data_IF_432130833329
#
_entry.id   IF_432130833329
#
_cell.length_a   1.000
_cell.length_b   1.000
_cell.length_c   1.000
_cell.angle_alpha   90.00
_cell.angle_beta   90.00
_cell.angle_gamma   90.00
#
_symmetry.space_group_name_H-M   'P 1'
#
loop_
_entity.id
_entity.type
_entity.pdbx_description
1 polymer ?
#
# COMPACT_ATOMS: atom_id res chain seq x y z
N UNK A 1 20.33 4.03 -35.32
CA UNK A 1 19.15 3.60 -34.94
C UNK A 1 19.48 2.94 -33.30
N UNK A 2 18.89 4.61 -32.83
CA UNK A 2 19.33 4.34 -31.28
C UNK A 2 18.52 5.46 -30.74
N UNK A 3 17.15 5.46 -30.27
CA UNK A 3 16.51 6.63 -29.85
C UNK A 3 14.88 6.43 -29.80
N UNK A 4 14.45 5.40 -29.17
CA UNK A 4 12.62 5.32 -28.92
C UNK A 4 12.24 4.89 -27.24
N UNK A 5 13.77 3.64 -26.86
CA UNK A 5 12.88 2.58 -26.04
C UNK A 5 12.85 3.30 -24.42
N UNK A 6 12.90 4.56 -24.04
CA UNK A 6 12.70 4.87 -23.09
C UNK A 6 11.06 5.73 -22.72
N UNK A 7 10.60 6.04 -23.89
CA UNK A 7 9.30 6.69 -23.49
C UNK A 7 8.41 5.95 -22.86
N UNK A 8 8.52 5.68 -21.62
CA UNK A 8 7.89 4.26 -20.73
C UNK A 8 6.45 5.22 -20.96
N UNK A 9 5.41 4.74 -20.93
CA UNK A 9 4.20 5.68 -21.01
C UNK A 9 3.78 5.61 -19.16
N UNK A 10 3.67 7.01 -19.54
CA UNK A 10 3.96 7.49 -17.20
C UNK A 10 2.50 6.90 -16.35
N UNK A 11 1.58 6.14 -17.39
CA UNK A 11 0.77 5.64 -16.79
C UNK A 11 0.71 4.10 -16.47
N UNK A 12 2.21 4.07 -16.86
CA UNK A 12 1.88 1.85 -16.61
C UNK A 12 3.30 1.82 -15.49
N UNK A 13 3.56 2.89 -14.76
CA UNK A 13 5.18 2.90 -13.90
C UNK A 13 4.12 3.21 -12.31
N UNK A 14 5.43 2.30 -11.60
CA UNK A 14 4.94 2.25 -10.01
C UNK A 14 6.17 3.27 -9.59
N UNK A 15 5.59 4.17 -8.39
CA UNK A 15 6.46 5.06 -7.87
C UNK A 15 6.67 4.34 -6.21
N UNK A 16 7.97 4.79 -6.00
CA UNK A 16 7.96 4.37 -4.18
C UNK A 16 9.38 5.29 -4.20
N UNK A 17 8.63 5.65 -2.90
CA UNK A 17 9.64 6.83 -2.24
C UNK A 17 10.72 5.61 -0.82
N UNK A 18 11.73 5.78 -1.11
CA UNK A 18 12.89 5.05 -0.14
C UNK A 18 12.86 4.12 -0.56
N UNK A 19 13.29 3.04 0.50
CA UNK A 19 13.18 1.52 0.11
C UNK A 19 12.40 0.63 1.51
N UNK A 20 12.32 -0.75 1.14
CA UNK A 20 11.59 -1.78 2.24
C UNK A 20 12.64 -1.80 3.22
N UNK A 21 14.25 -2.44 2.38
CA UNK A 21 15.33 -2.26 3.66
C UNK A 21 15.81 -0.97 4.28
N UNK A 22 15.21 -0.01 4.14
CA UNK A 22 15.77 0.93 4.78
C UNK A 22 14.26 1.47 5.64
N UNK A 23 13.06 0.82 5.60
CA UNK A 23 12.40 1.22 6.24
C UNK A 23 12.60 0.00 7.52
N UNK A 24 12.72 -1.50 6.95
CA UNK A 24 12.86 -2.61 7.75
C UNK A 24 14.25 -2.12 9.12
N UNK A 25 15.28 -1.46 9.01
CA UNK A 25 16.12 -0.77 9.57
C UNK A 25 15.67 0.27 10.42
N UNK A 26 14.79 0.50 10.65
CA UNK A 26 14.49 1.70 11.11
C UNK A 26 14.40 3.07 11.01
N UNK A 27 14.00 3.14 9.83
CA UNK A 27 14.57 4.52 8.90
C UNK A 27 13.18 5.00 9.19
N UNK A 28 12.60 5.55 10.14
CA UNK A 28 11.20 6.53 9.75
C UNK A 28 10.89 7.67 9.54
N UNK A 29 11.78 8.03 9.47
CA UNK A 29 11.91 9.51 9.05
C UNK A 29 12.05 9.83 7.55
N UNK A 30 11.09 10.06 6.64
CA UNK A 30 11.04 10.39 5.49
C UNK A 30 11.09 12.13 5.41
N UNK A 31 11.45 12.71 3.99
CA UNK A 31 11.22 13.79 3.76
C UNK A 31 10.15 14.50 2.40
N UNK A 32 9.50 13.15 1.91
CA UNK A 32 8.32 13.59 0.91
C UNK A 32 7.31 13.28 1.12
N UNK A 33 7.01 14.20 1.11
CA UNK A 33 5.25 14.93 1.34
C UNK A 33 3.58 14.27 0.87
N UNK A 34 3.09 13.99 1.42
CA UNK A 34 2.25 13.90 0.83
C UNK A 34 1.14 14.66 -0.47
N UNK A 35 1.60 16.00 -0.16
CA UNK A 35 1.18 16.83 -1.46
C UNK A 35 2.40 16.36 -2.45
N UNK A 36 3.36 15.86 -2.45
CA UNK A 36 4.39 15.64 -3.37
C UNK A 36 4.03 14.17 -3.98
N UNK A 37 3.05 13.30 -2.75
CA UNK A 37 2.64 12.14 -3.64
C UNK A 37 1.40 12.12 -4.38
N UNK A 38 0.28 13.67 -4.45
CA UNK A 38 -0.57 13.40 -5.12
C UNK A 38 -0.61 13.51 -6.63
N UNK A 39 0.57 13.43 -7.50
CA UNK A 39 0.96 13.85 -8.61
C UNK A 39 1.79 12.16 -8.92
N UNK A 40 2.13 10.98 -7.91
CA UNK A 40 2.36 9.93 -8.22
C UNK A 40 1.35 8.73 -8.13
N UNK A 41 0.57 8.75 -8.51
CA UNK A 41 -0.31 7.56 -8.15
C UNK A 41 -1.53 7.66 -7.41
N UNK A 42 -2.66 7.17 -7.75
CA UNK A 42 -4.59 7.36 -6.93
C UNK A 42 -4.51 5.31 -6.67
N UNK A 43 -3.83 4.73 -6.79
CA UNK A 43 -4.06 3.56 -5.85
C UNK A 43 -2.19 3.28 -5.36
N UNK A 44 -2.54 3.28 -3.90
CA UNK A 44 -1.21 2.37 -3.22
C UNK A 44 -1.08 2.02 -2.01
N UNK A 45 -0.18 1.82 -1.15
CA UNK A 45 0.23 1.82 0.25
C UNK A 45 1.37 2.19 0.88
N UNK A 46 1.73 2.41 2.04
CA UNK A 46 2.56 2.51 2.59
C UNK A 46 2.43 3.11 4.05
N UNK A 47 3.07 4.00 4.68
CA UNK A 47 2.93 4.22 5.93
C UNK A 47 2.84 6.20 6.34
N UNK A 48 3.04 6.37 7.73
CA UNK A 48 3.52 8.33 7.89
C UNK A 48 4.91 8.23 8.90
N UNK A 49 5.04 8.87 8.98
CA UNK A 49 6.89 9.08 9.92
C UNK A 49 6.63 8.82 11.45
N UNK A 50 7.48 7.79 11.66
CA UNK A 50 7.24 7.31 12.75
C UNK A 50 6.71 5.74 13.03
N UNK A 51 6.04 5.50 11.63
CA UNK A 51 5.13 4.17 11.62
C UNK A 51 3.85 4.24 12.10
N UNK A 52 3.43 5.96 11.69
CA UNK A 52 2.18 6.43 12.57
C UNK A 52 1.13 5.52 12.06
N UNK A 53 0.74 4.43 12.19
CA UNK A 53 -0.21 3.68 11.22
C UNK A 53 0.08 3.22 10.02
N UNK A 54 -1.25 2.87 9.11
CA UNK A 54 -0.83 2.29 8.01
C UNK A 54 -1.62 3.82 6.85
N UNK A 55 -1.08 3.87 5.60
CA UNK A 55 -1.56 4.76 4.86
C UNK A 55 -2.27 3.82 3.52
N UNK A 56 -3.24 4.20 2.39
CA UNK A 56 -3.80 3.63 1.86
C UNK A 56 -4.15 4.74 1.32
N UNK A 57 -3.98 4.58 -0.05
CA UNK A 57 -4.10 5.02 -1.35
C UNK A 57 -5.33 4.75 -2.31
N UNK A 58 -6.25 5.60 -2.53
CA UNK A 58 -7.29 4.93 -3.33
C UNK A 58 -8.28 5.99 -3.62
N UNK A 59 -8.58 5.53 -4.97
CA UNK A 59 -9.07 6.82 -6.04
C UNK A 59 -9.11 8.37 -5.79
N UNK A 60 -7.43 8.43 -5.67
CA UNK A 60 -6.53 9.19 -5.15
C UNK A 60 -6.58 10.22 -3.92
N UNK A 61 -7.22 9.70 -3.02
CA UNK A 61 -7.18 10.01 -1.51
C UNK A 61 -6.27 9.15 -1.11
N UNK A 62 -5.15 9.64 0.26
CA UNK A 62 -4.87 9.02 1.03
C UNK A 62 -5.14 9.27 2.38
N UNK A 63 -5.63 8.33 2.71
CA UNK A 63 -5.91 7.79 4.08
C UNK A 63 -5.30 6.97 5.15
N UNK A 64 -5.44 7.44 6.61
CA UNK A 64 -4.76 7.16 7.20
C UNK A 64 -5.50 5.75 7.71
N UNK A 65 -4.95 4.56 8.77
CA UNK A 65 -5.90 3.76 9.54
C UNK A 65 -4.56 3.58 10.68
N UNK A 66 -5.10 3.99 11.79
CA UNK A 66 -4.38 4.21 12.99
C UNK A 66 -4.52 3.00 13.87
N UNK A 67 -3.68 3.23 15.21
CA UNK A 67 -3.78 2.12 15.98
C UNK A 67 -4.90 1.00 16.57
N UNK A 68 -5.72 1.79 17.02
CA UNK A 68 -7.24 1.81 17.05
C UNK A 68 -8.24 1.88 15.93
N UNK A 69 -7.44 1.62 14.17
CA UNK A 69 -8.46 1.21 13.31
C UNK A 69 -9.62 2.18 12.66
N UNK A 70 -8.99 3.48 13.04
CA UNK A 70 -10.24 4.44 13.03
C UNK A 70 -9.01 5.24 11.67
N UNK A 71 -9.98 5.67 10.93
CA UNK A 71 -9.73 6.29 9.48
C UNK A 71 -9.64 7.71 9.59
N UNK A 72 -8.45 8.22 8.40
CA UNK A 72 -9.17 9.77 8.80
C UNK A 72 -8.03 10.31 7.20
N UNK A 73 -8.24 11.34 7.34
CA UNK A 73 -7.61 11.70 5.64
C UNK A 73 -6.11 12.17 6.14
N UNK A 74 -5.24 12.01 5.05
CA UNK A 74 -3.68 12.84 5.66
C UNK A 74 -3.38 13.62 5.09
N UNK A 75 -2.86 15.00 6.14
CA UNK A 75 -2.70 16.24 6.02
C UNK A 75 -1.64 15.97 5.05
N UNK A 76 -2.14 17.02 3.67
CA UNK A 76 -0.59 17.26 2.47
C UNK A 76 0.68 17.55 3.40
N UNK A 77 1.16 18.21 4.24
CA UNK A 77 2.11 18.59 4.74
C UNK A 77 2.53 17.35 5.88
N UNK A 78 1.77 15.94 6.29
CA UNK A 78 2.24 15.10 6.70
C UNK A 78 3.79 14.19 5.86
N UNK A 79 4.23 13.38 6.37
CA UNK A 79 5.82 13.05 4.99
C UNK A 79 5.41 11.13 5.64
N UNK A 80 5.86 10.73 4.86
CA UNK A 80 6.07 9.30 4.62
C UNK A 80 7.73 8.73 4.43
N UNK A 81 7.91 7.95 5.37
CA UNK A 81 9.22 7.01 5.21
C UNK A 81 9.17 6.12 3.95
N UNK A 82 8.03 5.85 3.68
CA UNK A 82 7.69 4.54 2.45
C UNK A 82 6.69 4.99 1.83
N UNK A 83 6.26 4.49 1.25
CA UNK A 83 4.59 4.58 0.10
C UNK A 83 5.41 3.97 -1.74
N UNK A 84 4.22 3.39 -2.06
CA UNK A 84 4.11 2.55 -3.15
C UNK A 84 3.45 3.04 -3.90
N UNK A 85 3.05 3.48 -5.01
CA UNK A 85 1.51 4.08 -5.81
C UNK A 85 1.68 3.59 -7.34
N UNK A 86 0.83 3.55 -7.57
CA UNK A 86 0.65 3.40 -9.08
C UNK A 86 -0.51 4.49 -9.51
N UNK A 87 -0.49 4.83 -11.12
CA UNK A 87 -1.54 5.04 -11.31
C UNK A 87 -2.40 3.79 -12.38
N UNK A 88 -3.62 4.09 -11.42
CA UNK A 88 -4.31 2.63 -11.61
C UNK A 88 -5.00 2.98 -12.82
N UNK A 89 -4.44 2.05 -13.85
CA UNK A 89 -5.73 1.84 -15.19
C UNK A 89 -5.40 0.41 -15.38
N UNK A 90 -6.76 -0.26 -14.84
CA UNK A 90 -6.83 -1.62 -14.77
C UNK A 90 -7.20 -2.13 -16.20
N UNK A 91 -5.59 -3.19 -17.11
CA UNK A 91 -5.83 -3.72 -17.96
C UNK A 91 -6.29 -4.84 -17.91
N UNK A 92 -7.02 -5.75 -16.97
CA UNK A 92 -7.65 -6.37 -16.75
C UNK A 92 -8.90 -6.29 -15.48
N UNK A 93 -10.30 -6.66 -15.63
CA UNK A 93 -11.54 -7.01 -14.99
C UNK A 93 -11.84 -7.91 -15.13
N UNK A 94 -11.82 -8.69 -13.56
CA UNK A 94 -13.03 -10.00 -13.71
C UNK A 94 -13.23 -10.40 -12.36
N UNK A 95 -14.40 -10.73 -12.35
CA UNK A 95 -15.43 -11.36 -11.03
C UNK A 95 -15.08 -12.44 -10.56
N UNK A 96 -14.40 -12.56 -9.37
CA UNK A 96 -14.54 -13.70 -8.34
C UNK A 96 -15.96 -13.82 -7.66
N UNK A 97 -16.87 -15.35 -8.26
CA UNK A 97 -17.67 -16.05 -7.33
C UNK A 97 -17.24 -16.52 -6.05
N UNK A 98 -18.28 -16.70 -5.07
CA UNK A 98 -18.21 -16.83 -4.08
C UNK A 98 -17.42 -16.43 -3.23
N UNK A 99 -17.00 -16.84 -1.86
CA UNK A 99 -16.06 -16.45 -0.89
C UNK A 99 -14.66 -17.49 -0.83
N UNK A 100 -14.08 -17.38 -1.75
CA UNK A 100 -12.38 -17.83 -1.76
C UNK A 100 -11.77 -17.39 -0.75
N UNK A 101 -11.03 -17.97 -0.28
CA UNK A 101 -9.71 -18.24 0.22
C UNK A 101 -8.65 -17.45 -0.03
N UNK A 102 -7.62 -16.75 0.63
CA UNK A 102 -6.59 -15.62 0.31
C UNK A 102 -6.23 -16.69 -0.43
N UNK A 103 -5.78 -18.14 -0.49
CA UNK A 103 -4.75 -18.84 -1.37
C UNK A 103 -5.69 -18.74 -2.58
N UNK A 104 -6.55 -19.18 -2.83
CA UNK A 104 -7.39 -19.39 -4.21
C UNK A 104 -7.49 -18.01 -4.64
N UNK A 105 -8.25 -17.16 -3.53
CA UNK A 105 -7.86 -15.11 -4.53
C UNK A 105 -6.37 -15.16 -5.49
N UNK A 106 -5.60 -15.85 -4.86
CA UNK A 106 -4.00 -15.47 -5.41
C UNK A 106 -4.20 -16.03 -6.58
N UNK A 107 -4.38 -17.50 -6.23
CA UNK A 107 -3.81 -18.19 -7.60
C UNK A 107 -5.03 -17.85 -8.67
N UNK A 108 -6.31 -17.46 -8.32
CA UNK A 108 -7.09 -16.88 -9.51
C UNK A 108 -6.33 -15.21 -10.40
N UNK A 109 -5.63 -14.33 -9.29
CA UNK A 109 -5.22 -13.49 -9.99
C UNK A 109 -3.93 -13.65 -10.91
N UNK A 110 -3.19 -14.88 -10.48
CA UNK A 110 -2.40 -15.50 -10.95
C UNK A 110 -2.44 -15.74 -12.21
N UNK A 111 -3.75 -16.71 -12.29
CA UNK A 111 -4.16 -17.31 -13.91
C UNK A 111 -4.53 -15.90 -14.45
N UNK A 112 -4.78 -14.89 -14.02
CA UNK A 112 -5.57 -13.94 -14.88
C UNK A 112 -3.81 -13.07 -15.77
N UNK A 113 -3.30 -12.44 -14.49
CA UNK A 113 -2.28 -11.60 -15.03
C UNK A 113 -1.13 -12.22 -15.71
N UNK A 114 -0.68 -13.64 -15.48
CA UNK A 114 0.62 -14.35 -16.67
C UNK A 114 1.76 -13.60 -16.31
N UNK A 115 2.14 -12.86 -15.41
CA UNK A 115 3.04 -12.55 -15.65
C UNK A 115 4.26 -12.16 -14.19
N UNK A 116 4.19 -13.42 -13.69
CA UNK A 116 4.97 -13.50 -12.07
C UNK A 116 6.07 -12.50 -12.07
N UNK A 117 6.53 -12.08 -12.94
CA UNK A 117 7.69 -10.93 -12.69
C UNK A 117 7.78 -9.76 -12.74
N UNK A 118 6.56 -9.03 -13.29
CA UNK A 118 6.52 -7.98 -13.38
C UNK A 118 5.67 -7.49 -12.17
N UNK A 119 6.05 -6.25 -11.84
CA UNK A 119 5.29 -5.32 -10.52
C UNK A 119 3.64 -5.28 -11.59
N UNK A 120 2.87 -5.83 -10.03
CA UNK A 120 1.10 -5.41 -10.37
C UNK A 120 0.57 -4.75 -9.40
N UNK A 121 -0.60 -4.02 -10.11
CA UNK A 121 -1.28 -3.10 -9.53
C UNK A 121 -2.35 -3.94 -8.52
N UNK A 122 -3.28 -4.12 -7.80
CA UNK A 122 -4.47 -4.80 -7.29
C UNK A 122 -5.72 -3.97 -6.75
N UNK A 123 -6.59 -4.22 -7.14
CA UNK A 123 -7.56 -3.28 -6.73
C UNK A 123 -8.88 -4.61 -6.39
N UNK A 124 -9.46 -4.24 -5.37
CA UNK A 124 -9.97 -5.72 -4.93
C UNK A 124 -11.78 -4.90 -4.43
N UNK A 125 -12.60 -4.93 -5.41
CA UNK A 125 -14.03 -4.40 -4.73
C UNK A 125 -15.02 -5.24 -4.07
N UNK A 126 -15.75 -5.61 -3.08
CA UNK A 126 -16.44 -6.59 -2.68
C UNK A 126 -16.89 -6.85 -1.15
N UNK A 127 -17.48 -7.53 -1.28
CA UNK A 127 -18.17 -8.33 0.11
C UNK A 127 -16.97 -9.14 0.34
N UNK A 128 -16.44 -8.88 2.06
CA UNK A 128 -15.76 -9.91 2.27
C UNK A 128 -15.98 -10.35 3.45
N UNK A 129 -16.03 -11.80 3.65
CA UNK A 129 -16.96 -12.46 4.93
C UNK A 129 -16.05 -12.47 6.14
N UNK A 130 -14.44 -11.97 6.25
CA UNK A 130 -13.45 -11.73 6.63
C UNK A 130 -12.45 -10.85 6.53
N UNK A 131 -12.00 -9.75 7.06
CA UNK A 131 -10.72 -9.16 6.58
C UNK A 131 -9.59 -9.10 8.20
N UNK A 132 -8.85 -10.13 8.31
CA UNK A 132 -7.74 -9.63 9.07
C UNK A 132 -6.82 -8.54 8.82
N UNK A 133 -6.65 -7.69 8.96
CA UNK A 133 -5.55 -6.85 9.47
C UNK A 133 -4.64 -5.81 10.32
N UNK A 134 -3.99 -5.43 10.13
CA UNK A 134 -3.31 -5.20 11.83
C UNK A 134 -2.66 -3.53 11.06
N UNK A 135 -2.35 -2.82 11.93
CA UNK A 135 -1.68 -1.07 12.48
C UNK A 135 -0.58 -1.52 13.29
N UNK A 136 -0.15 -0.66 13.24
CA UNK A 136 1.39 -0.10 14.16
C UNK A 136 1.95 0.57 15.02
N UNK A 137 2.07 1.20 16.65
CA UNK A 137 1.44 1.96 16.88
C UNK A 137 2.66 3.44 16.46
N UNK A 138 2.54 4.45 16.80
CA UNK A 138 3.65 5.41 16.20
C UNK A 138 4.91 4.93 17.08
N UNK A 139 6.11 4.67 16.80
CA UNK A 139 7.14 5.12 17.09
C UNK A 139 7.75 6.24 17.73
N UNK A 140 8.49 6.22 18.72
CA UNK A 140 9.55 7.76 19.03
C UNK A 140 10.91 7.45 18.93
N UNK A 141 12.13 8.03 18.64
CA UNK A 141 13.33 7.63 18.84
C UNK A 141 13.65 7.24 20.42
N UNK A 142 14.67 6.48 20.03
CA UNK A 142 15.32 6.03 19.07
C UNK A 142 14.81 4.86 18.59
N UNK A 143 14.29 4.77 17.26
CA UNK A 143 13.31 4.04 16.74
C UNK A 143 14.38 2.33 16.55
N UNK A 144 13.33 1.05 16.54
CA UNK A 144 13.78 -0.03 16.52
C UNK A 144 13.71 -0.34 15.40
N UNK A 145 14.34 -1.49 15.34
CA UNK A 145 13.78 -2.41 13.90
C UNK A 145 12.16 -2.65 13.62
N UNK A 146 11.69 -2.85 12.34
CA UNK A 146 10.28 -3.19 12.26
C UNK A 146 9.80 -4.52 12.73
N UNK A 147 11.02 -5.21 12.87
CA UNK A 147 10.28 -6.91 13.13
C UNK A 147 10.37 -6.41 14.80
N UNK A 148 10.69 -5.92 15.74
CA UNK A 148 10.41 -5.89 16.72
C UNK A 148 9.65 -5.15 17.53
N UNK A 149 8.96 -3.51 15.93
CA UNK A 149 8.09 -2.85 15.99
C UNK A 149 6.43 -3.73 16.01
N UNK A 150 6.76 -4.67 15.01
CA UNK A 150 5.05 -5.68 14.83
C UNK A 150 5.09 -6.59 15.72
N UNK A 151 5.50 -6.50 16.64
CA UNK A 151 5.26 -7.76 18.28
C UNK A 151 4.36 -6.61 18.75
N UNK A 152 4.18 -5.18 18.70
CA UNK A 152 3.56 -4.37 19.30
C UNK A 152 2.23 -4.24 18.63
N UNK A 153 1.98 -4.70 17.30
CA UNK A 153 0.48 -4.80 16.35
C UNK A 153 -0.55 -4.78 17.29
N UNK A 154 -0.94 -4.02 16.60
CA UNK A 154 -2.96 -4.26 16.99
C UNK A 154 -3.16 -5.16 15.96
N UNK A 155 -4.18 -5.91 16.04
CA UNK A 155 -4.91 -6.93 14.77
C UNK A 155 -6.94 -6.56 15.03
N UNK A 156 -7.04 -6.63 13.84
CA UNK A 156 -8.47 -6.71 13.55
C UNK A 156 -8.45 -7.72 13.06
N UNK A 157 -9.88 -8.34 13.13
CA UNK A 157 -10.71 -8.60 12.47
C UNK A 157 -12.24 -8.74 12.14
N UNK A 158 -12.52 -7.88 11.15
CA UNK A 158 -13.40 -7.74 10.70
C UNK A 158 -14.50 -8.91 9.79
N UNK A 159 -15.63 -8.71 10.08
CA UNK A 159 -16.47 -9.84 9.72
C UNK A 159 -17.72 -9.12 8.65
N UNK A 160 -18.17 -9.74 7.71
CA UNK A 160 -19.20 -9.34 6.24
C UNK A 160 -18.93 -7.60 6.34
N UNK A 161 -17.56 -7.56 5.93
CA UNK A 161 -17.36 -5.72 5.85
C UNK A 161 -17.29 -5.65 3.97
N UNK A 162 -17.95 -4.64 3.36
CA UNK A 162 -18.08 -4.15 2.19
C UNK A 162 -17.33 -2.90 2.01
#
# INVERSE_FOLDING_TARGET
MAGDDLAADQRAGVFQASTITSLLHGSYDGDVTFAELEGRGDLGLGTLNGIDGEMIAVDGLFLKADVDGDLSVVPGDAKTPFAVLANFDPAHRFELGGSPSLDALGEAIDAEVGHPEQVHALRIDGTFARVHARSVPKQSKPYRPLDEVIADQHVFDFEDVA
#
